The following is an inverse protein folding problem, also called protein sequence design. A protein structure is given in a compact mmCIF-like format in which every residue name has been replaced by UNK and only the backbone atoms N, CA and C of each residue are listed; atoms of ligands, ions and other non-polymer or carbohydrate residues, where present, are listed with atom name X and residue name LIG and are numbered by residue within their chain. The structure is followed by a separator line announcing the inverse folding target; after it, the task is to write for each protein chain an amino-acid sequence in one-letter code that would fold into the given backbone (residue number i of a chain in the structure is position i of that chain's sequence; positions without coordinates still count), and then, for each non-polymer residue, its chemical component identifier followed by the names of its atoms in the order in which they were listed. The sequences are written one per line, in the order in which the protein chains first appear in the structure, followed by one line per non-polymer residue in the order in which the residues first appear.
data_IF_033100581025
#
_entry.id   IF_033100581025
#
_cell.length_a   1.000
_cell.length_b   1.000
_cell.length_c   1.000
_cell.angle_alpha   90.00
_cell.angle_beta   90.00
_cell.angle_gamma   90.00
#
_symmetry.space_group_name_H-M   'P 1'
#
loop_
_entity.id
_entity.type
_entity.pdbx_description
1 polymer ?
#
# COMPACT_ATOMS: atom_id res chain seq x y z
N UNK A 1 -42.89 8.35 49.55
CA UNK A 1 -41.91 7.05 49.05
C UNK A 1 -41.32 7.58 47.96
N UNK A 2 -39.80 7.39 48.04
CA UNK A 2 -39.13 8.17 46.81
C UNK A 2 -39.01 6.72 46.29
N UNK A 3 -39.12 6.12 44.76
CA UNK A 3 -38.70 5.13 44.20
C UNK A 3 -37.21 5.56 43.38
N UNK A 4 -36.05 5.17 43.84
CA UNK A 4 -34.88 5.48 43.25
C UNK A 4 -34.76 4.12 41.91
N UNK A 5 -35.29 4.94 40.66
CA UNK A 5 -34.79 3.98 39.77
C UNK A 5 -33.20 3.90 38.79
N UNK A 6 -32.44 2.46 39.34
CA UNK A 6 -31.14 2.21 38.94
C UNK A 6 -31.26 2.04 37.56
N UNK A 7 -30.73 2.89 36.38
CA UNK A 7 -30.71 2.91 35.13
C UNK A 7 -28.58 1.97 35.30
N UNK A 8 -29.39 0.51 35.05
CA UNK A 8 -28.03 -0.16 34.25
C UNK A 8 -27.67 0.25 33.17
N UNK A 9 -26.66 0.92 32.52
CA UNK A 9 -25.87 0.61 31.57
C UNK A 9 -25.09 -0.61 31.09
N UNK A 10 -25.52 -0.87 29.90
CA UNK A 10 -24.37 -1.93 29.39
C UNK A 10 -23.30 -2.15 28.93
N UNK A 11 -22.12 -2.38 29.47
CA UNK A 11 -20.91 -1.99 29.61
C UNK A 11 -20.52 -2.54 28.30
N UNK A 12 -20.50 -1.67 27.20
CA UNK A 12 -20.11 -2.10 25.46
C UNK A 12 -18.62 -2.56 25.58
N UNK A 13 -18.34 -3.79 25.79
CA UNK A 13 -16.97 -4.68 25.70
C UNK A 13 -16.87 -4.01 23.90
N UNK A 14 -15.81 -3.14 24.09
CA UNK A 14 -15.13 -2.79 22.23
C UNK A 14 -14.18 -4.53 22.16
N UNK A 15 -14.73 -4.63 21.15
CA UNK A 15 -13.98 -5.54 20.51
C UNK A 15 -12.85 -4.72 20.10
N UNK A 16 -11.59 -5.22 20.61
CA UNK A 16 -10.17 -5.18 20.21
C UNK A 16 -10.11 -5.70 18.67
N UNK A 17 -10.19 -5.04 17.94
CA UNK A 17 -9.94 -5.93 16.36
C UNK A 17 -8.29 -6.20 16.35
N UNK A 18 -7.96 -7.22 16.73
CA UNK A 18 -6.66 -7.53 16.54
C UNK A 18 -5.88 -7.53 15.35
N UNK A 19 -6.18 -6.31 14.57
CA UNK A 19 -5.33 -6.27 13.14
C UNK A 19 -5.65 -4.45 12.65
N UNK A 20 -5.35 -3.39 13.17
CA UNK A 20 -5.57 -1.91 13.08
C UNK A 20 -3.67 -1.65 12.87
N UNK A 21 -2.50 -2.06 11.79
CA UNK A 21 -1.94 -1.10 11.75
C UNK A 21 -0.68 -2.08 11.50
N UNK A 22 0.60 -1.46 10.96
CA UNK A 22 1.87 -1.69 10.94
C UNK A 22 2.47 -1.78 12.78
N UNK A 23 3.00 -2.86 12.78
CA UNK A 23 3.98 -3.08 13.94
C UNK A 23 4.90 -1.98 14.00
N UNK A 24 5.53 -1.35 14.55
CA UNK A 24 6.80 -0.72 14.72
C UNK A 24 7.75 -1.40 14.39
N UNK A 25 9.20 -0.75 14.05
CA UNK A 25 10.26 -1.46 13.66
C UNK A 25 10.55 -2.20 15.12
N UNK A 26 10.91 -1.24 16.40
CA UNK A 26 11.17 -1.69 17.48
C UNK A 26 10.45 -2.96 18.00
N UNK A 27 9.61 -3.56 17.28
CA UNK A 27 8.56 -4.80 17.83
C UNK A 27 9.43 -5.98 17.10
N UNK A 28 10.27 -5.89 16.42
CA UNK A 28 11.58 -6.75 15.64
C UNK A 28 12.70 -6.92 16.32
N UNK A 29 12.78 -5.82 17.60
CA UNK A 29 14.41 -5.94 18.10
C UNK A 29 14.93 -7.04 18.87
N UNK A 30 13.76 -7.58 19.58
CA UNK A 30 14.31 -8.81 20.58
C UNK A 30 14.34 -10.22 19.32
N UNK A 31 14.14 -10.26 18.12
CA UNK A 31 14.58 -11.50 17.67
C UNK A 31 16.22 -11.53 17.27
N UNK A 32 16.92 -12.23 17.59
CA UNK A 32 18.03 -12.34 17.81
C UNK A 32 19.01 -12.65 16.37
N UNK A 33 18.34 -13.71 15.67
CA UNK A 33 18.99 -13.89 14.51
C UNK A 33 18.67 -12.62 13.83
N UNK A 34 19.69 -12.12 12.91
CA UNK A 34 19.78 -11.00 12.17
C UNK A 34 18.65 -11.86 10.76
N UNK A 35 18.51 -12.43 10.30
CA UNK A 35 17.89 -12.77 9.43
C UNK A 35 16.64 -13.27 9.22
N UNK A 36 16.27 -13.92 10.37
CA UNK A 36 15.28 -14.05 10.54
C UNK A 36 14.69 -12.71 11.27
N UNK A 37 15.13 -11.87 11.57
CA UNK A 37 14.33 -10.67 12.27
C UNK A 37 14.19 -9.96 10.95
N UNK A 38 15.29 -9.41 9.85
CA UNK A 38 15.09 -8.87 8.49
C UNK A 38 13.98 -9.66 7.54
N UNK A 39 13.97 -11.10 7.93
CA UNK A 39 12.36 -11.49 6.58
C UNK A 39 10.81 -11.29 7.94
N UNK A 40 11.73 -11.34 8.91
CA UNK A 40 10.27 -10.94 9.94
C UNK A 40 10.01 -9.71 9.50
N UNK A 41 10.47 -8.49 9.54
CA UNK A 41 10.41 -6.91 9.62
C UNK A 41 9.88 -6.70 7.99
N UNK A 42 10.33 -7.92 6.95
CA UNK A 42 9.53 -7.79 5.39
C UNK A 42 8.54 -8.42 5.62
N UNK A 43 7.92 -9.44 6.49
CA UNK A 43 6.88 -9.85 6.51
C UNK A 43 5.52 -8.77 7.06
N UNK A 44 6.06 -8.33 7.66
CA UNK A 44 5.28 -6.90 7.78
C UNK A 44 4.98 -5.62 7.28
N UNK A 45 5.88 -5.55 6.48
CA UNK A 45 6.13 -4.65 5.38
C UNK A 45 5.04 -5.14 4.41
N UNK A 46 4.85 -6.56 4.42
CA UNK A 46 3.96 -7.18 3.42
C UNK A 46 2.78 -6.92 3.42
N UNK A 47 2.17 -6.53 4.63
CA UNK A 47 0.61 -6.20 5.02
C UNK A 47 0.34 -5.23 3.75
N UNK A 48 1.63 -4.03 3.51
CA UNK A 48 1.01 -2.87 2.82
C UNK A 48 1.38 -3.43 1.72
N UNK A 49 2.57 -4.03 1.17
CA UNK A 49 2.81 -4.44 0.00
C UNK A 49 1.53 -5.58 -0.97
N UNK A 50 1.18 -6.32 -0.24
CA UNK A 50 0.06 -6.84 -0.93
C UNK A 50 -0.91 -6.45 -0.78
N UNK A 51 -1.24 -5.11 0.09
CA UNK A 51 -2.91 -4.32 -0.10
C UNK A 51 -3.45 -3.69 -1.41
N UNK A 52 -4.14 -3.59 -1.45
CA UNK A 52 -5.22 -3.38 -2.63
C UNK A 52 -4.28 -2.04 -3.62
N UNK A 53 -4.28 -1.24 -2.23
CA UNK A 53 -3.85 0.55 -2.73
C UNK A 53 -2.23 0.06 -3.31
N UNK A 54 -1.58 -0.86 -2.89
CA UNK A 54 -0.47 -1.02 -3.78
C UNK A 54 -0.36 -2.05 -4.68
N UNK A 55 -1.10 -3.67 -5.19
CA UNK A 55 -1.68 -4.14 -5.66
C UNK A 55 -2.28 -3.65 -6.78
N UNK A 56 -2.82 -2.42 -6.96
CA UNK A 56 -4.11 -1.77 -7.97
C UNK A 56 -2.61 -0.85 -8.97
N UNK A 57 -1.99 -0.29 -7.89
CA UNK A 57 -0.79 -0.25 -9.20
C UNK A 57 0.29 -0.54 -9.35
N UNK A 58 0.60 -1.63 -9.03
CA UNK A 58 1.75 -3.02 -9.55
C UNK A 58 0.60 -4.06 -10.39
N UNK A 59 -0.62 -4.12 -11.18
CA UNK A 59 -1.02 -4.41 -11.77
C UNK A 59 -0.01 -6.06 -12.58
N UNK A 60 -0.51 -7.41 -12.61
CA UNK A 60 0.30 -8.33 -13.53
C UNK A 60 0.38 -8.21 -15.33
N UNK A 61 -0.85 -7.46 -15.60
CA UNK A 61 -1.35 -7.45 -16.64
C UNK A 61 -1.06 -5.98 -17.26
N UNK A 62 -1.53 -5.12 -18.52
CA UNK A 62 -1.57 -4.13 -18.59
C UNK A 62 -2.54 -3.12 -18.34
N UNK A 63 -3.88 -3.71 -17.41
CA UNK A 63 -4.61 -3.01 -17.42
C UNK A 63 -4.25 -3.02 -15.64
N UNK A 64 -4.88 -2.17 -15.31
CA UNK A 64 -4.47 -1.62 -14.15
C UNK A 64 -6.38 -1.92 -13.42
N UNK A 65 -5.88 -2.54 -12.05
CA UNK A 65 -7.16 -2.43 -11.48
C UNK A 65 -7.69 -1.65 -10.21
N UNK A 66 -9.07 -1.67 -9.88
CA UNK A 66 -9.39 -0.83 -8.66
C UNK A 66 -10.12 -1.53 -8.05
N UNK A 67 -10.40 -0.52 -6.26
CA UNK A 67 -10.91 -1.18 -5.46
C UNK A 67 -10.59 -2.43 -4.53
N UNK A 68 -11.36 -2.65 -3.38
CA UNK A 68 -10.52 -3.93 -2.71
C UNK A 68 -10.42 -5.23 -3.55
N UNK A 69 -11.72 -5.20 -3.96
CA UNK A 69 -11.72 -6.55 -4.77
C UNK A 69 -10.90 -6.39 -5.87
N UNK A 70 -9.95 -5.37 -6.32
CA UNK A 70 -9.36 -5.27 -7.38
C UNK A 70 -9.73 -6.01 -8.64
N UNK A 71 -10.53 -5.30 -9.12
CA UNK A 71 -11.54 -5.78 -10.26
C UNK A 71 -11.32 -4.86 -11.48
N UNK A 72 -11.00 -4.89 -12.71
CA UNK A 72 -10.36 -4.25 -13.69
C UNK A 72 -10.94 -2.94 -13.65
N UNK A 73 -9.99 -1.69 -13.70
CA UNK A 73 -10.40 -0.63 -14.03
C UNK A 73 -11.33 -0.03 -14.82
N UNK A 74 -12.48 0.50 -14.53
CA UNK A 74 -13.25 1.08 -15.26
C UNK A 74 -13.66 2.91 -15.49
N UNK A 75 -13.47 3.54 -16.58
CA UNK A 75 -13.60 2.72 -17.54
C UNK A 75 -12.41 1.58 -18.23
N UNK A 76 -12.18 0.56 -18.89
CA UNK A 76 -10.87 -0.11 -19.03
C UNK A 76 -10.10 0.54 -20.01
N UNK A 77 -8.66 0.74 -19.38
CA UNK A 77 -7.28 1.84 -19.76
C UNK A 77 -6.36 0.52 -19.59
N UNK A 78 -4.88 1.09 -20.16
CA UNK A 78 -4.00 0.22 -20.47
C UNK A 78 -3.12 0.94 -19.96
N UNK A 79 -1.83 0.43 -19.12
CA UNK A 79 -0.78 1.28 -18.54
C UNK A 79 -0.05 2.16 -19.49
N UNK A 80 0.18 1.76 -20.87
CA UNK A 80 1.02 2.58 -21.83
C UNK A 80 2.78 1.94 -21.46
N UNK A 81 3.31 2.47 -22.25
CA UNK A 81 5.02 2.61 -22.57
C UNK A 81 5.25 3.06 -21.20
N UNK A 82 5.10 3.83 -20.60
CA UNK A 82 5.52 4.74 -19.53
C UNK A 82 5.05 4.64 -18.25
N UNK A 83 3.15 4.25 -18.00
CA UNK A 83 2.33 4.21 -17.04
C UNK A 83 1.53 5.19 -17.01
N UNK A 84 1.27 6.10 -17.82
CA UNK A 84 0.49 7.17 -18.10
C UNK A 84 -0.58 6.97 -18.93
N UNK A 85 -0.54 5.90 -19.37
CA UNK A 85 -1.90 5.46 -20.51
C UNK A 85 -1.41 5.43 -21.82
N UNK A 86 -2.34 5.30 -22.76
CA UNK A 86 -2.08 5.04 -24.02
C UNK A 86 -2.54 6.54 -24.97
N UNK A 87 -2.38 6.83 -26.15
CA UNK A 87 -2.34 8.06 -26.83
C UNK A 87 -3.99 7.82 -26.91
N UNK A 88 -4.40 9.26 -26.35
CA UNK A 88 -6.21 9.14 -26.41
C UNK A 88 -6.57 8.68 -25.32
N UNK A 89 -6.30 8.01 -24.31
CA UNK A 89 -6.20 7.56 -23.23
C UNK A 89 -5.58 7.89 -22.02
N UNK A 90 -4.92 8.38 -22.03
CA UNK A 90 -4.16 9.49 -20.86
C UNK A 90 -4.58 9.08 -19.66
N UNK A 91 -4.49 9.09 -18.57
CA UNK A 91 -4.53 9.11 -17.03
C UNK A 91 -4.65 10.27 -16.96
N UNK A 92 -4.06 11.52 -17.10
CA UNK A 92 -4.48 12.96 -17.11
C UNK A 92 -5.67 13.41 -17.05
N UNK A 93 -6.32 12.83 -18.06
CA UNK A 93 -7.50 12.69 -18.97
C UNK A 93 -9.01 12.97 -17.97
N UNK A 94 -8.68 11.97 -16.95
CA UNK A 94 -9.90 11.76 -15.43
C UNK A 94 -8.93 11.53 -14.20
N UNK A 95 -7.88 11.77 -14.28
CA UNK A 95 -6.72 12.12 -13.07
C UNK A 95 -6.59 13.03 -12.36
N UNK A 96 -6.74 13.79 -12.12
CA UNK A 96 -6.65 15.15 -11.12
C UNK A 96 -5.47 14.97 -10.85
N UNK A 97 -4.97 16.46 -9.93
CA UNK A 97 -3.92 16.20 -8.98
C UNK A 97 -4.34 16.38 -7.35
N UNK A 98 -5.39 15.88 -7.27
CA UNK A 98 -6.57 15.50 -6.29
C UNK A 98 -7.45 14.52 -5.99
N UNK A 99 -7.28 13.66 -4.83
CA UNK A 99 -8.97 12.99 -5.42
C UNK A 99 -10.56 14.20 -5.26
N UNK A 100 -10.72 13.53 -6.39
CA UNK A 100 -11.80 14.48 -7.12
C UNK A 100 -13.46 13.73 -6.97
N UNK A 101 -14.55 13.47 -6.12
CA UNK A 101 -15.91 13.37 -6.23
C UNK A 101 -16.59 13.22 -7.87
N UNK A 102 -17.02 11.88 -8.59
CA UNK A 102 -17.91 12.08 -9.56
C UNK A 102 -18.92 12.90 -9.21
N UNK A 103 -19.09 13.68 -10.18
CA UNK A 103 -19.95 14.35 -10.73
C UNK A 103 -21.65 13.99 -10.25
N UNK A 104 -21.62 13.05 -10.31
CA UNK A 104 -23.07 12.44 -10.33
C UNK A 104 -22.51 11.23 -9.61
N UNK A 105 -23.15 10.63 -8.30
CA UNK A 105 -22.81 9.39 -7.56
C UNK A 105 -22.02 9.33 -6.45
N UNK A 106 -21.98 8.11 -5.55
CA UNK A 106 -20.51 7.69 -4.97
C UNK A 106 -19.87 7.57 -5.69
N UNK A 107 -18.53 7.95 -4.93
CA UNK A 107 -17.30 7.47 -5.11
C UNK A 107 -16.81 8.56 -5.74
N UNK A 108 -14.81 8.30 -6.01
CA UNK A 108 -14.17 9.47 -6.39
C UNK A 108 -13.31 9.07 -7.58
N UNK A 109 -13.01 9.92 -8.23
CA UNK A 109 -11.59 9.60 -9.15
C UNK A 109 -10.09 9.96 -8.05
N UNK A 110 -9.55 8.70 -8.38
CA UNK A 110 -8.13 9.15 -7.27
C UNK A 110 -7.63 10.03 -8.23
N UNK A 111 -6.66 11.05 -7.23
CA UNK A 111 -5.67 12.15 -7.97
C UNK A 111 -3.99 12.34 -7.45
N UNK A 112 -3.47 12.39 -7.87
CA UNK A 112 -2.20 12.91 -7.76
C UNK A 112 -1.22 13.40 -9.18
N UNK A 113 -0.43 14.34 -8.64
CA UNK A 113 -0.06 15.08 -9.48
C UNK A 113 0.92 14.51 -10.92
N UNK A 114 1.45 12.76 -10.55
CA UNK A 114 2.47 12.25 -10.83
C UNK A 114 1.05 10.65 -11.20
N UNK A 115 0.40 11.16 -11.39
CA UNK A 115 -0.62 9.59 -11.48
C UNK A 115 -0.10 8.65 -12.39
N UNK A 116 0.48 7.69 -12.14
CA UNK A 116 1.13 6.58 -12.73
C UNK A 116 1.13 4.96 -12.40
N UNK A 117 0.73 4.26 -13.05
CA UNK A 117 1.33 2.58 -12.64
C UNK A 117 2.56 2.59 -12.80
N UNK A 118 2.86 1.50 -12.05
CA UNK A 118 4.35 1.30 -11.71
C UNK A 118 4.63 0.70 -13.16
N UNK A 119 5.82 0.59 -13.58
CA UNK A 119 6.28 -0.57 -15.04
C UNK A 119 6.19 -1.72 -14.55
N UNK A 120 6.20 -2.11 -15.80
CA UNK A 120 5.68 -4.16 -15.67
C UNK A 120 6.61 -4.64 -14.98
N UNK A 121 7.77 -4.60 -14.81
CA UNK A 121 8.88 -4.91 -14.87
C UNK A 121 8.72 -5.28 -12.55
N UNK A 122 7.86 -4.68 -12.50
CA UNK A 122 7.12 -4.01 -11.11
C UNK A 122 5.70 -4.72 -10.83
N UNK A 123 5.21 -5.90 -11.68
CA UNK A 123 4.48 -6.71 -11.63
C UNK A 123 3.81 -7.35 -10.15
N UNK A 124 3.54 -7.31 -9.34
CA UNK A 124 3.21 -7.97 -7.95
C UNK A 124 2.22 -8.63 -7.90
N UNK A 125 0.89 -8.47 -8.61
CA UNK A 125 -0.10 -9.01 -8.71
C UNK A 125 0.03 -10.64 -8.72
N UNK A 126 -0.73 -11.62 -7.84
CA UNK A 126 -0.24 -13.15 -7.87
C UNK A 126 1.22 -13.63 -7.45
N UNK A 127 1.82 -12.79 -7.00
CA UNK A 127 3.15 -13.10 -6.32
C UNK A 127 2.83 -13.22 -5.16
N UNK A 128 4.07 -14.46 -4.65
CA UNK A 128 3.57 -14.37 -2.83
C UNK A 128 4.59 -13.11 -2.92
N UNK A 129 4.74 -13.16 -1.22
CA UNK A 129 5.21 -12.30 -0.64
C UNK A 129 7.16 -12.67 -0.30
N UNK A 130 7.51 -13.45 -0.35
CA UNK A 130 9.08 -13.84 -0.77
C UNK A 130 9.45 -13.23 -2.45
N UNK A 131 8.30 -13.68 -3.27
CA UNK A 131 9.08 -13.12 -4.68
C UNK A 131 8.53 -11.77 -4.99
N UNK A 132 7.57 -11.28 -4.14
CA UNK A 132 8.01 -9.82 -4.25
C UNK A 132 9.57 -8.91 -3.51
N UNK A 133 9.51 -9.73 -2.14
CA UNK A 133 10.67 -9.12 -2.09
C UNK A 133 11.63 -9.24 -3.08
N UNK A 134 12.12 -10.55 -3.58
CA UNK A 134 13.40 -10.07 -4.54
C UNK A 134 12.87 -9.99 -5.79
N UNK A 135 11.88 -8.76 -6.08
CA UNK A 135 11.75 -8.04 -7.60
C UNK A 135 12.07 -7.17 -6.64
N UNK A 136 11.30 -6.70 -5.39
CA UNK A 136 11.93 -4.86 -4.91
C UNK A 136 13.62 -5.23 -4.68
N UNK A 137 14.29 -5.69 -4.10
CA UNK A 137 15.82 -6.21 -4.52
C UNK A 137 16.49 -6.15 -5.71
N UNK A 138 16.18 -6.57 -6.36
CA UNK A 138 16.65 -6.66 -7.85
C UNK A 138 16.33 -5.06 -8.58
N UNK A 139 17.48 -4.69 -9.23
CA UNK A 139 16.95 -3.08 -9.86
C UNK A 139 16.45 -3.21 -11.27
N UNK A 140 16.47 -4.17 -12.18
CA UNK A 140 15.74 -4.44 -13.16
C UNK A 140 14.16 -4.69 -12.91
N UNK A 141 13.61 -4.74 -11.69
CA UNK A 141 12.62 -5.29 -11.34
C UNK A 141 11.63 -4.02 -10.38
N UNK A 142 12.74 -3.12 -9.75
CA UNK A 142 12.29 -2.16 -8.55
C UNK A 142 12.50 -0.41 -9.84
N UNK A 143 12.40 -0.71 -10.57
CA UNK A 143 12.46 0.58 -11.45
C UNK A 143 14.05 1.33 -11.08
N UNK A 144 15.09 0.22 -11.06
CA UNK A 144 16.32 0.99 -10.76
C UNK A 144 16.76 1.78 -9.73
N UNK A 145 16.41 1.38 -8.43
CA UNK A 145 16.08 1.92 -7.53
C UNK A 145 17.16 0.74 -6.43
N UNK A 146 18.17 1.46 -5.49
CA UNK A 146 18.86 0.36 -4.73
C UNK A 146 18.34 0.55 -3.62
N UNK A 147 18.49 -0.12 -2.38
CA UNK A 147 18.19 -0.39 -1.15
C UNK A 147 17.99 0.92 -0.86
N UNK A 148 18.44 1.60 -0.64
CA UNK A 148 18.68 3.44 0.10
C UNK A 148 18.13 4.30 -0.47
N UNK A 149 17.81 4.02 -1.87
CA UNK A 149 16.34 5.11 -2.16
C UNK A 149 15.41 4.57 -2.41
N UNK A 150 15.16 2.73 -1.54
CA UNK A 150 13.92 2.39 -1.29
C UNK A 150 12.95 3.04 0.03
N UNK A 151 14.59 3.49 0.77
CA UNK A 151 13.59 4.20 2.31
C UNK A 151 12.84 5.36 1.77
N UNK A 152 13.56 6.15 1.18
CA UNK A 152 13.30 7.51 0.66
C UNK A 152 11.55 7.31 0.05
N UNK A 153 11.76 6.05 -1.24
CA UNK A 153 10.85 6.10 -1.61
C UNK A 153 9.09 5.42 -1.10
N UNK A 154 9.71 4.41 -0.47
CA UNK A 154 8.58 3.81 0.57
C UNK A 154 7.68 4.87 1.57
N UNK A 155 8.97 5.84 2.31
CA UNK A 155 8.66 6.72 3.31
C UNK A 155 7.67 8.31 3.02
N UNK A 156 8.14 8.78 1.89
CA UNK A 156 8.51 9.79 1.41
C UNK A 156 7.62 10.04 0.03
N UNK A 157 7.44 9.14 -0.69
CA UNK A 157 7.24 9.45 -2.62
C UNK A 157 6.24 9.81 -2.05
N UNK A 158 5.12 10.61 -2.84
CA UNK A 158 4.01 11.26 -2.61
C UNK A 158 2.98 10.32 -3.64
N UNK A 159 3.36 9.64 -4.57
CA UNK A 159 2.50 8.65 -5.42
C UNK A 159 2.19 7.39 -4.54
N UNK A 160 3.12 7.01 -3.65
CA UNK A 160 3.00 5.94 -2.71
C UNK A 160 2.68 6.40 -1.92
N UNK A 161 2.27 7.98 -1.36
CA UNK A 161 1.95 7.91 0.40
C UNK A 161 0.05 8.02 -0.38
N UNK A 162 -0.44 8.04 -1.33
CA UNK A 162 -1.78 8.06 -1.60
C UNK A 162 -2.26 7.03 -1.04
N UNK A 163 -1.78 5.73 -1.20
CA UNK A 163 -2.32 5.06 -0.13
C UNK A 163 -2.95 4.70 1.06
N UNK A 164 -2.27 6.16 1.86
CA UNK A 164 -2.67 5.98 2.87
C UNK A 164 -3.55 7.40 3.12
N UNK A 165 -3.76 7.94 2.11
CA UNK A 165 -5.11 8.95 1.98
C UNK A 165 -5.91 8.76 0.25
N UNK A 166 -6.54 7.56 0.34
CA UNK A 166 -6.62 7.41 -0.74
C UNK A 166 -8.43 8.02 -1.27
N UNK A 167 -8.73 9.08 -0.72
CA UNK A 167 -10.27 9.64 -0.59
C UNK A 167 -10.67 8.90 -0.07
N UNK A 168 -12.45 9.46 -0.15
CA UNK A 168 -13.40 9.07 1.01
C UNK A 168 -13.92 7.57 0.35
N UNK A 169 -14.47 6.67 1.00
CA UNK A 169 -15.03 5.44 0.71
C UNK A 169 -13.86 4.77 0.54
N UNK A 170 -12.76 4.83 0.66
CA UNK A 170 -11.69 3.88 0.45
C UNK A 170 -10.83 3.25 2.14
N UNK A 171 -10.66 2.51 2.16
CA UNK A 171 -9.94 1.61 3.15
C UNK A 171 -8.30 2.26 3.17
N UNK A 172 -7.63 2.97 3.52
CA UNK A 172 -5.98 3.18 3.71
C UNK A 172 -5.21 2.56 3.80
N UNK A 173 -4.19 1.81 3.16
CA UNK A 173 -3.04 1.15 3.26
C UNK A 173 -3.04 1.06 5.02
N UNK A 174 -2.57 -0.26 5.51
CA UNK A 174 -2.25 -0.47 6.83
C UNK A 174 -0.86 0.41 7.64
N UNK A 175 -1.53 1.20 8.87
CA UNK A 175 -0.55 1.65 9.27
C UNK A 175 -0.45 3.01 8.84
N UNK A 176 0.72 3.54 9.02
CA UNK A 176 1.15 5.13 8.07
C UNK A 176 2.59 5.00 7.11
N UNK A 177 3.00 5.81 6.21
CA UNK A 177 3.56 5.57 5.48
C UNK A 177 4.83 5.89 5.98
N UNK A 178 5.00 6.82 6.82
CA UNK A 178 6.32 6.76 7.97
C UNK A 178 6.54 5.65 8.64
N UNK A 179 5.60 4.53 8.97
CA UNK A 179 5.85 3.45 9.61
C UNK A 179 6.33 2.74 8.66
N UNK A 180 6.13 2.64 7.49
CA UNK A 180 6.42 1.66 6.16
C UNK A 180 7.56 2.31 6.22
N UNK A 181 8.16 3.47 5.96
CA UNK A 181 9.62 3.94 5.82
C UNK A 181 10.11 3.28 6.58
N UNK A 182 9.98 3.55 8.01
CA UNK A 182 10.96 2.86 9.54
C UNK A 182 11.05 1.32 9.07
N UNK A 183 10.03 0.92 8.56
CA UNK A 183 10.20 -0.61 8.93
C UNK A 183 11.06 -1.31 7.36
N UNK A 184 11.20 -0.15 6.66
CA UNK A 184 11.83 -0.54 5.12
C UNK A 184 13.35 -0.15 5.63
N UNK A 185 13.17 0.63 5.89
CA UNK A 185 14.74 1.51 6.74
C UNK A 185 15.29 -0.02 7.73
N UNK A 186 14.69 -0.37 8.31
CA UNK A 186 15.00 -1.56 9.26
C UNK A 186 14.92 -2.64 8.99
N UNK A 187 14.55 -3.24 7.72
CA UNK A 187 14.70 -4.20 7.03
C UNK A 187 16.26 -4.55 5.64
N UNK A 188 16.50 -3.01 5.52
CA UNK A 188 17.93 -2.64 4.28
C UNK A 188 18.53 -2.81 5.45
N UNK A 189 18.81 -2.27 7.29
CA UNK A 189 19.71 -1.92 8.15
C UNK A 189 20.49 -3.50 8.71
N UNK A 190 19.16 -4.62 8.72
CA UNK A 190 19.07 -6.02 8.93
C UNK A 190 19.63 -6.81 7.83
N UNK A 191 19.90 -5.96 6.85
CA UNK A 191 20.49 -7.20 5.40
C UNK A 191 19.39 -7.43 4.24
N UNK A 192 18.32 -6.76 4.13
CA UNK A 192 17.60 -7.09 3.21
C UNK A 192 16.94 -8.37 2.91
N UNK A 193 16.62 -9.38 3.96
CA UNK A 193 16.29 -10.56 3.89
C UNK A 193 15.19 -11.04 3.58
N UNK A 194 14.78 -12.15 2.78
CA UNK A 194 13.38 -12.30 1.91
C UNK A 194 12.95 -13.26 3.03
N UNK A 195 11.69 -13.17 3.49
CA UNK A 195 10.88 -14.22 3.62
C UNK A 195 11.17 -15.68 2.88
N UNK A 196 11.01 -16.64 3.45
CA UNK A 196 10.88 -18.19 2.75
C UNK A 196 9.22 -18.23 2.17
#
# INVERSE_FOLDING_TARGET
MLAASLVVFPLAIARGGIAEGLKPASAFAGIADRNARSAAIFTEMGKVLTSPRCLNCHPRTDSPTQGDAMVVHSPPVRRGPNGFGVAGLECATCHGPRNAKFANGPGTVPGNPKWHLAPRSMAWQGLTLGQICAAIKDPKKNGGMSLAQLIDHNGKDELVGWGWNPGPDRKPAPGSQAAFGELTKAWVDSGAVCPR
#
